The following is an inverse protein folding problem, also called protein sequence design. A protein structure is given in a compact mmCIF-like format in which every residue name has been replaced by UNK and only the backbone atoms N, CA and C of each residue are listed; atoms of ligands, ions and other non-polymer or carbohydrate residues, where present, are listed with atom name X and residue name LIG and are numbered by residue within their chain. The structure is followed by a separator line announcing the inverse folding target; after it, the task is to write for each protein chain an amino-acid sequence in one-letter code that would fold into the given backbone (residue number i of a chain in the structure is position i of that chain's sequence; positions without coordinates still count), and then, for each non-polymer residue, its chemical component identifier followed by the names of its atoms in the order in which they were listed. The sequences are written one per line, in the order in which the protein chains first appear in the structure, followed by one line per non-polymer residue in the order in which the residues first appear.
data_IF_897651181457
#
_entry.id   IF_897651181457
#
_cell.length_a   1.000
_cell.length_b   1.000
_cell.length_c   1.000
_cell.angle_alpha   90.00
_cell.angle_beta   90.00
_cell.angle_gamma   90.00
#
_symmetry.space_group_name_H-M   'P 1'
#
loop_
_entity.id
_entity.type
_entity.pdbx_description
1 polymer ?
#
# COMPACT_ATOMS: atom_id res chain seq x y z
N UNK A 1 -46.49 -30.98 -4.28
CA UNK A 1 -45.21 -30.63 -4.82
C UNK A 1 -44.85 -29.23 -4.81
N UNK A 2 -43.32 -29.41 -3.15
CA UNK A 2 -43.33 -28.05 -2.55
C UNK A 2 -41.51 -27.84 -3.41
N UNK A 3 -41.56 -26.72 -3.77
CA UNK A 3 -40.61 -25.87 -4.05
C UNK A 3 -40.48 -24.47 -3.92
N UNK A 4 -40.74 -23.72 -2.92
CA UNK A 4 -39.20 -22.96 -2.47
C UNK A 4 -39.01 -21.52 -2.78
N UNK A 5 -39.96 -20.78 -1.96
CA UNK A 5 -39.58 -19.18 -1.76
C UNK A 5 -38.00 -19.63 -1.56
N UNK A 6 -37.28 -18.28 -2.57
CA UNK A 6 -35.52 -17.74 -1.80
C UNK A 6 -36.25 -16.40 -2.25
N UNK A 7 -36.70 -14.85 -1.87
CA UNK A 7 -36.50 -13.95 -1.45
C UNK A 7 -34.94 -14.34 -1.37
N UNK A 8 -34.08 -12.78 -2.08
CA UNK A 8 -32.69 -12.41 -1.31
C UNK A 8 -32.49 -11.50 -1.78
N UNK A 9 -33.03 -9.73 -1.16
CA UNK A 9 -32.26 -8.56 -1.01
C UNK A 9 -31.03 -7.84 0.10
N UNK A 10 -30.09 -8.24 -0.73
CA UNK A 10 -29.36 -8.03 0.14
C UNK A 10 -27.88 -7.34 -0.72
N UNK A 11 -27.89 -6.09 -1.07
CA UNK A 11 -26.73 -4.79 -1.38
C UNK A 11 -27.08 -3.96 -0.45
N UNK A 12 -26.93 -4.05 0.79
CA UNK A 12 -26.81 -2.52 1.49
C UNK A 12 -25.76 -1.98 0.96
N UNK A 13 -25.62 -0.68 0.33
CA UNK A 13 -24.15 0.27 0.18
C UNK A 13 -24.46 0.54 1.96
N UNK A 14 -22.78 0.01 2.59
CA UNK A 14 -22.56 0.28 3.71
C UNK A 14 -21.46 1.75 3.58
N UNK A 15 -22.73 2.84 3.77
CA UNK A 15 -21.93 3.88 3.89
C UNK A 15 -21.34 3.99 5.03
N UNK A 16 -20.09 3.93 5.02
CA UNK A 16 -19.07 3.77 6.14
C UNK A 16 -19.43 5.22 6.95
N UNK A 17 -20.21 5.70 7.90
CA UNK A 17 -19.81 6.90 8.64
C UNK A 17 -18.52 6.73 9.01
N UNK A 18 -17.53 7.25 9.21
CA UNK A 18 -16.35 7.78 9.66
C UNK A 18 -17.13 8.67 10.67
N UNK A 19 -16.81 7.78 12.01
CA UNK A 19 -17.04 8.85 13.48
C UNK A 19 -15.79 10.00 12.94
N UNK A 20 -15.88 11.11 13.17
CA UNK A 20 -14.60 12.37 12.71
C UNK A 20 -13.95 12.22 13.84
N UNK A 21 -12.69 11.98 14.86
CA UNK A 21 -12.37 11.64 15.51
C UNK A 21 -12.47 13.08 16.41
N UNK A 22 -12.46 13.73 17.99
CA UNK A 22 -12.50 14.51 17.96
C UNK A 22 -11.28 15.97 18.32
N UNK A 23 -10.11 15.01 18.18
CA UNK A 23 -8.98 15.71 17.81
C UNK A 23 -8.73 15.82 15.93
N UNK A 24 -9.37 15.48 15.59
CA UNK A 24 -9.05 15.45 13.80
C UNK A 24 -9.90 16.76 13.84
N UNK A 25 -11.23 16.68 14.56
CA UNK A 25 -12.29 18.26 14.70
C UNK A 25 -10.89 19.16 14.61
N UNK A 26 -10.55 19.05 16.18
CA UNK A 26 -10.22 20.35 16.72
C UNK A 26 -8.75 20.74 15.62
N UNK A 27 -7.93 19.55 14.74
CA UNK A 27 -6.89 20.11 14.39
C UNK A 27 -7.53 20.51 12.57
N UNK A 28 -8.22 20.41 12.17
CA UNK A 28 -9.24 20.66 10.75
C UNK A 28 -9.32 22.28 11.12
N UNK A 29 -9.80 22.75 12.24
CA UNK A 29 -10.57 23.99 12.72
C UNK A 29 -8.84 24.86 13.28
N UNK A 30 -7.50 24.45 14.04
CA UNK A 30 -6.49 24.88 13.67
C UNK A 30 -6.53 25.29 12.46
N UNK A 31 -6.29 24.49 11.73
CA UNK A 31 -6.01 24.37 10.01
C UNK A 31 -6.10 25.51 9.59
N UNK A 32 -7.49 25.76 9.86
CA UNK A 32 -8.82 26.48 8.89
C UNK A 32 -8.24 28.50 8.94
N UNK A 33 -7.56 28.33 10.33
CA UNK A 33 -7.28 29.76 11.00
C UNK A 33 -6.07 30.31 10.43
N UNK A 34 -5.09 28.90 9.95
CA UNK A 34 -3.46 29.42 9.35
C UNK A 34 -3.76 30.18 8.29
N UNK A 35 -2.82 31.08 7.99
CA UNK A 35 -2.84 31.91 7.23
C UNK A 35 -2.77 30.94 5.55
N UNK A 36 -3.05 31.45 4.31
CA UNK A 36 -3.09 30.70 3.11
C UNK A 36 -2.22 30.28 2.77
N UNK A 37 -0.92 31.02 2.79
CA UNK A 37 0.32 30.55 2.35
C UNK A 37 1.18 29.62 3.04
N UNK A 38 0.75 29.36 4.26
CA UNK A 38 0.92 28.46 5.42
C UNK A 38 0.02 27.19 5.11
N UNK A 39 -0.84 27.38 5.01
CA UNK A 39 -1.98 25.97 4.42
C UNK A 39 -1.81 25.65 3.46
N UNK A 40 -1.20 26.37 2.46
CA UNK A 40 -0.83 26.01 0.98
C UNK A 40 0.30 25.18 1.31
N UNK A 41 1.51 25.82 1.82
CA UNK A 41 2.87 24.95 2.06
C UNK A 41 2.57 23.61 2.88
N UNK A 42 2.10 23.74 4.05
CA UNK A 42 1.58 22.57 4.74
C UNK A 42 0.79 21.51 3.41
N UNK A 43 -0.27 21.57 2.85
CA UNK A 43 -0.66 20.60 2.23
C UNK A 43 0.31 20.34 0.97
N UNK A 44 1.27 21.24 0.18
CA UNK A 44 2.30 20.46 -0.65
C UNK A 44 2.95 19.51 -0.03
N UNK A 45 3.66 19.81 0.55
CA UNK A 45 5.05 19.52 1.23
C UNK A 45 4.52 18.55 2.04
N UNK A 46 3.48 18.54 2.83
CA UNK A 46 3.28 17.45 4.33
C UNK A 46 2.28 16.26 3.97
N UNK A 47 0.81 17.22 3.04
CA UNK A 47 -0.16 16.65 3.48
C UNK A 47 -0.46 15.38 1.81
N UNK A 48 -0.30 16.72 0.80
CA UNK A 48 -0.29 15.82 -0.55
C UNK A 48 0.63 14.33 -0.95
N UNK A 49 2.16 14.47 -0.04
CA UNK A 49 3.33 13.30 -0.27
C UNK A 49 2.62 12.10 0.00
N UNK A 50 2.03 12.14 1.71
CA UNK A 50 1.81 11.24 2.40
C UNK A 50 0.23 10.54 1.96
N UNK A 51 -0.88 11.59 1.21
CA UNK A 51 -1.84 10.85 0.73
C UNK A 51 -1.28 9.86 -0.73
N UNK A 52 -0.54 10.24 -1.14
CA UNK A 52 0.08 9.50 -2.22
C UNK A 52 0.39 8.39 -1.75
N UNK A 53 1.50 8.43 -0.49
CA UNK A 53 1.91 7.15 0.02
C UNK A 53 0.86 6.17 0.24
N UNK A 54 -0.39 6.52 0.80
CA UNK A 54 -1.04 5.85 1.41
C UNK A 54 -1.99 4.84 0.31
N UNK A 55 -2.23 6.17 -0.70
CA UNK A 55 -2.52 5.50 -1.76
C UNK A 55 -1.82 4.22 -2.69
N UNK A 56 0.03 3.99 -3.20
CA UNK A 56 0.70 3.49 -2.88
C UNK A 56 0.61 1.85 -2.43
N UNK A 57 0.53 2.44 -0.85
CA UNK A 57 0.27 1.40 -0.12
C UNK A 57 -0.93 0.36 -0.08
N UNK A 58 -1.78 1.05 -0.36
CA UNK A 58 -2.99 0.47 -0.93
C UNK A 58 -3.30 -0.23 -1.97
N UNK A 59 -2.57 0.36 -3.26
CA UNK A 59 -2.69 -0.53 -4.18
C UNK A 59 -1.71 -1.43 -4.24
N UNK A 60 -0.54 -1.23 -3.60
CA UNK A 60 0.25 -2.52 -3.45
C UNK A 60 -0.78 -3.97 -2.48
N UNK A 61 -1.44 -3.15 -1.69
CA UNK A 61 -1.79 -4.40 -0.66
C UNK A 61 -3.03 -4.94 -1.57
N UNK A 62 -3.37 -4.42 -2.39
CA UNK A 62 -4.58 -4.87 -3.43
C UNK A 62 -3.67 -5.97 -4.62
N UNK A 63 -2.66 -5.68 -4.57
CA UNK A 63 -1.58 -6.36 -5.81
C UNK A 63 -1.62 -7.82 -5.03
N UNK A 64 -0.47 -7.55 -4.09
CA UNK A 64 -0.50 -8.45 -3.54
C UNK A 64 -1.58 -9.76 -3.23
N UNK A 65 -2.75 -9.12 -2.74
CA UNK A 65 -3.75 -10.15 -2.08
C UNK A 65 -4.54 -10.55 -3.37
N UNK A 66 -4.25 -10.10 -4.72
CA UNK A 66 -4.59 -10.44 -6.29
C UNK A 66 -4.85 -11.99 -5.97
N UNK A 67 -5.85 -12.79 -6.77
CA UNK A 67 -5.47 -13.72 -7.34
C UNK A 67 -4.21 -14.24 -8.54
N UNK A 68 -3.60 -13.38 -9.26
CA UNK A 68 -2.72 -13.04 -10.22
C UNK A 68 -1.25 -13.37 -9.11
N UNK A 69 -1.09 -12.49 -8.11
CA UNK A 69 -0.20 -12.37 -7.04
C UNK A 69 0.09 -13.83 -6.54
N UNK A 70 -1.02 -14.41 -6.18
CA UNK A 70 -1.27 -15.78 -5.18
C UNK A 70 -0.99 -16.79 -6.17
N UNK A 71 -1.20 -16.26 -7.67
CA UNK A 71 -0.83 -17.60 -8.41
C UNK A 71 0.35 -17.33 -9.39
N UNK A 72 1.65 -16.84 -7.86
CA UNK A 72 2.87 -16.80 -8.26
C UNK A 72 3.09 -15.53 -9.39
N UNK A 73 2.27 -14.96 -9.66
CA UNK A 73 2.50 -13.92 -10.75
C UNK A 73 3.08 -12.63 -9.97
N UNK A 74 4.40 -12.53 -9.70
CA UNK A 74 5.06 -11.71 -8.56
C UNK A 74 4.78 -10.13 -9.70
N UNK A 75 5.18 -10.19 -10.90
CA UNK A 75 5.10 -8.97 -11.71
C UNK A 75 4.22 -7.72 -11.70
N UNK A 76 2.80 -8.45 -10.86
CA UNK A 76 1.98 -7.76 -10.62
C UNK A 76 2.31 -6.57 -9.77
N UNK A 77 2.95 -6.74 -9.30
CA UNK A 77 4.10 -5.90 -8.06
C UNK A 77 4.92 -4.73 -9.09
N UNK A 78 5.38 -4.79 -9.55
CA UNK A 78 7.14 -4.29 -10.58
C UNK A 78 6.70 -2.81 -10.48
N UNK A 79 5.25 -2.55 -10.75
CA UNK A 79 5.01 -1.07 -10.99
C UNK A 79 4.96 -0.53 -9.96
N UNK A 80 4.11 -0.77 -9.15
CA UNK A 80 3.79 -0.31 -7.61
C UNK A 80 4.93 -0.05 -6.47
N UNK A 81 5.49 -1.63 -6.83
CA UNK A 81 6.92 -1.10 -6.06
C UNK A 81 8.11 -0.62 -6.16
N UNK A 82 7.79 -0.77 -7.47
CA UNK A 82 8.96 0.79 -8.34
C UNK A 82 8.40 2.02 -7.45
N UNK A 83 7.32 2.56 -7.72
CA UNK A 83 7.00 3.60 -7.12
C UNK A 83 7.19 3.87 -5.23
N UNK A 84 6.75 2.78 -4.95
CA UNK A 84 7.18 2.69 -3.28
C UNK A 84 8.54 2.95 -3.22
N UNK A 85 9.27 2.69 -3.65
CA UNK A 85 11.08 2.84 -3.56
C UNK A 85 11.30 3.94 -3.97
N UNK A 86 10.61 5.03 -4.60
CA UNK A 86 10.79 6.02 -4.85
C UNK A 86 10.24 7.19 -4.14
N UNK A 87 9.22 6.82 -2.96
CA UNK A 87 8.40 7.54 -2.45
C UNK A 87 8.82 7.37 -0.71
N UNK A 88 9.98 8.03 -0.67
CA UNK A 88 10.29 7.79 1.25
C UNK A 88 9.03 7.51 2.18
N UNK A 89 8.12 8.46 2.09
CA UNK A 89 6.92 8.02 3.14
C UNK A 89 6.30 6.55 2.60
N UNK A 90 5.75 6.27 1.52
CA UNK A 90 5.48 4.79 1.18
C UNK A 90 6.27 3.89 1.38
N UNK A 91 7.64 4.36 1.54
CA UNK A 91 8.66 3.38 1.72
C UNK A 91 8.78 3.21 3.59
N UNK A 92 8.65 4.06 3.79
CA UNK A 92 8.49 3.74 5.63
C UNK A 92 7.38 3.20 6.02
N UNK A 93 5.93 3.99 5.58
CA UNK A 93 5.37 2.93 6.12
C UNK A 93 5.26 1.29 5.34
N UNK A 94 5.51 1.03 4.38
CA UNK A 94 6.07 -0.24 4.19
C UNK A 94 6.74 -0.73 4.86
N UNK A 95 7.77 -0.70 5.53
CA UNK A 95 8.52 -1.09 6.64
C UNK A 95 8.33 -1.13 7.67
N UNK A 96 7.11 -0.52 8.21
CA UNK A 96 6.14 -0.92 9.17
C UNK A 96 4.90 -1.74 9.18
N UNK A 97 4.44 -1.55 8.71
CA UNK A 97 3.38 -2.65 7.60
C UNK A 97 3.47 -3.96 7.32
N UNK A 98 4.73 -3.99 6.78
CA UNK A 98 4.87 -5.38 5.97
C UNK A 98 6.49 -6.12 6.80
N UNK A 99 6.91 -5.84 8.13
CA UNK A 99 7.74 -6.74 8.86
C UNK A 99 7.46 -8.25 8.81
N UNK A 100 5.55 -8.52 9.10
CA UNK A 100 5.79 -10.20 8.89
C UNK A 100 6.27 -10.66 7.51
N UNK A 101 6.65 -10.26 6.27
CA UNK A 101 6.84 -10.76 5.22
C UNK A 101 8.06 -10.14 4.66
N UNK A 102 8.81 -9.61 6.02
CA UNK A 102 10.39 -9.11 6.03
C UNK A 102 10.96 -7.89 4.95
N UNK A 103 9.55 -7.54 4.33
CA UNK A 103 9.83 -6.39 3.50
C UNK A 103 11.30 -5.17 3.74
N UNK A 104 11.73 -4.36 4.74
CA UNK A 104 12.91 -4.08 5.10
C UNK A 104 14.21 -5.04 5.05
N UNK A 105 13.77 -6.17 5.81
CA UNK A 105 14.99 -7.04 5.48
C UNK A 105 15.60 -7.42 4.04
N UNK A 106 14.35 -7.67 3.16
CA UNK A 106 14.57 -8.28 1.79
C UNK A 106 15.01 -6.53 0.81
N UNK A 107 14.45 -5.55 1.17
CA UNK A 107 14.43 -4.27 0.68
C UNK A 107 16.06 -4.11 0.71
N UNK A 108 16.88 -4.23 2.09
CA UNK A 108 18.15 -4.32 2.44
C UNK A 108 19.16 -4.75 1.78
N UNK A 109 18.31 -6.56 1.46
CA UNK A 109 19.54 -6.87 0.94
C UNK A 109 19.47 -6.58 -0.88
N UNK A 110 18.34 -6.67 -1.05
CA UNK A 110 18.49 -6.38 -2.67
C UNK A 110 19.01 -5.10 -3.20
N UNK A 111 18.55 -4.04 -2.51
CA UNK A 111 19.20 -2.58 -3.15
C UNK A 111 20.21 -2.05 -2.37
N UNK A 112 20.64 -2.54 -0.93
CA UNK A 112 21.68 -1.66 -1.00
C UNK A 112 22.74 -2.78 -0.32
N UNK A 113 22.46 -4.02 -0.16
CA UNK A 113 23.82 -4.99 -0.11
C UNK A 113 23.99 -5.51 -1.73
N UNK A 114 22.90 -5.25 -2.71
CA UNK A 114 22.98 -6.02 -3.66
C UNK A 114 23.49 -7.58 -4.17
N UNK A 115 22.59 -7.77 -3.30
CA UNK A 115 22.38 -9.14 -3.19
C UNK A 115 21.04 -9.93 -3.32
N UNK A 116 20.71 -10.46 -4.74
CA UNK A 116 19.56 -10.90 -5.45
C UNK A 116 18.77 -12.53 -4.46
N UNK A 117 18.18 -12.52 -4.35
CA UNK A 117 17.63 -13.90 -3.78
C UNK A 117 17.18 -14.64 -4.86
N UNK A 118 16.99 -14.04 -5.89
CA UNK A 118 16.71 -15.14 -7.22
C UNK A 118 17.42 -14.65 -8.13
N UNK A 119 18.03 -15.13 -9.30
CA UNK A 119 19.46 -14.40 -9.92
C UNK A 119 19.44 -15.04 -11.51
N UNK A 120 18.07 -14.83 -11.75
CA UNK A 120 17.99 -15.18 -13.53
C UNK A 120 18.39 -13.87 -14.87
N UNK A 121 19.14 -14.57 -15.50
CA UNK A 121 19.89 -13.69 -16.15
C UNK A 121 19.09 -12.13 -16.90
N UNK A 122 17.88 -12.72 -17.08
CA UNK A 122 16.63 -11.42 -17.20
C UNK A 122 16.33 -10.51 -15.79
N UNK A 123 16.68 -10.57 -14.80
CA UNK A 123 15.80 -9.99 -13.67
C UNK A 123 17.15 -9.03 -12.81
N UNK A 124 15.96 -7.68 -12.72
CA UNK A 124 17.02 -6.65 -12.31
C UNK A 124 16.59 -7.00 -10.53
N UNK A 125 17.22 -6.37 -9.80
CA UNK A 125 16.86 -6.31 -8.55
C UNK A 125 15.90 -6.32 -7.59
N UNK A 126 14.84 -5.61 -8.58
CA UNK A 126 13.13 -5.22 -8.47
C UNK A 126 12.27 -6.55 -8.56
N UNK A 127 12.69 -7.39 -9.59
CA UNK A 127 12.26 -8.26 -10.25
C UNK A 127 12.78 -9.28 -9.21
N UNK A 128 14.03 -9.33 -8.72
CA UNK A 128 13.93 -10.62 -7.09
C UNK A 128 13.09 -10.35 -6.26
N UNK A 129 12.93 -8.88 -6.21
CA UNK A 129 12.96 -8.60 -4.43
C UNK A 129 11.33 -8.64 -5.02
N UNK A 130 10.35 -8.09 -6.06
CA UNK A 130 9.32 -8.88 -5.60
C UNK A 130 8.60 -10.21 -5.44
N UNK A 131 9.65 -10.84 -6.87
CA UNK A 131 9.34 -12.28 -6.04
C UNK A 131 9.66 -12.84 -4.79
N UNK A 132 10.67 -12.59 -4.29
CA UNK A 132 10.88 -12.49 -2.76
C UNK A 132 9.75 -12.37 -2.14
N UNK A 133 8.93 -11.09 -2.34
CA UNK A 133 7.86 -11.22 -1.05
C UNK A 133 6.69 -11.31 -1.42
N UNK A 134 6.60 -11.88 -2.90
CA UNK A 134 5.70 -13.18 -3.62
C UNK A 134 5.47 -14.42 -2.49
N UNK A 135 6.78 -15.17 -2.87
CA UNK A 135 7.05 -16.19 -2.22
C UNK A 135 6.82 -15.71 -0.69
N UNK A 136 7.66 -15.05 -0.29
CA UNK A 136 7.10 -14.62 1.40
C UNK A 136 5.81 -14.75 2.01
N UNK A 137 5.04 -13.97 1.27
CA UNK A 137 3.40 -13.78 1.66
C UNK A 137 3.05 -15.27 1.55
N UNK A 138 2.84 -16.36 0.34
CA UNK A 138 2.22 -17.15 0.06
C UNK A 138 2.89 -18.76 0.08
N UNK A 139 4.02 -18.53 0.03
CA UNK A 139 4.52 -20.17 0.53
C UNK A 139 5.94 -19.92 1.56
#
# INVERSE_FOLDING_TARGET
MSQSQVENPLLQTESVAVAVDTDLQEVGKLFTRLQDDIQLHLIEEYIKPQLRGDDLVREFDKQLNSDECSSLNWQVLVDVVGKIIENKEALAQMFEKYEDIGFKQYYEQHFIQKKNQFTQPSWDALSSFCATLTMCKWH
#
